data_IF_781465170158
#
_entry.id   IF_781465170158
#
_cell.length_a   1.000
_cell.length_b   1.000
_cell.length_c   1.000
_cell.angle_alpha   90.00
_cell.angle_beta   90.00
_cell.angle_gamma   90.00
#
_symmetry.space_group_name_H-M   'P 1'
#
loop_
_entity.id
_entity.type
_entity.pdbx_description
1 polymer ?
#
# COMPACT_ATOMS: atom_id res chain seq x y z
N UNK A 1 -76.74 -47.01 96.52
CA UNK A 1 -77.37 -45.31 97.67
C UNK A 1 -77.50 -46.46 99.23
N UNK A 2 -76.04 -46.43 99.58
CA UNK A 2 -75.81 -46.48 101.23
C UNK A 2 -75.47 -45.14 101.47
N UNK A 3 -75.99 -44.84 102.31
CA UNK A 3 -76.43 -43.22 103.21
C UNK A 3 -75.00 -43.40 103.95
N UNK A 4 -73.97 -42.42 103.34
CA UNK A 4 -72.88 -42.05 104.36
C UNK A 4 -73.42 -40.86 104.82
N UNK A 5 -73.92 -40.67 106.42
CA UNK A 5 -74.67 -38.79 107.00
C UNK A 5 -73.25 -39.12 107.07
N UNK A 6 -72.83 -37.51 106.46
CA UNK A 6 -71.89 -36.91 107.08
C UNK A 6 -71.76 -35.47 107.92
N UNK A 7 -71.25 -36.20 108.96
CA UNK A 7 -71.52 -35.35 110.12
C UNK A 7 -70.18 -34.01 110.23
N UNK A 8 -70.94 -32.60 110.16
CA UNK A 8 -70.03 -31.83 110.22
C UNK A 8 -69.68 -31.79 111.96
N UNK A 9 -67.95 -31.24 111.69
CA UNK A 9 -67.59 -30.77 112.73
C UNK A 9 -68.24 -29.30 113.50
N UNK A 10 -68.92 -28.90 114.77
CA UNK A 10 -69.59 -27.85 115.81
C UNK A 10 -68.28 -27.34 116.00
N UNK A 11 -68.16 -25.80 115.52
CA UNK A 11 -66.88 -24.47 116.16
C UNK A 11 -68.21 -23.53 116.37
N UNK A 12 -67.55 -23.00 117.69
CA UNK A 12 -68.48 -21.70 118.16
C UNK A 12 -68.95 -21.11 117.32
N UNK A 13 -70.47 -21.48 117.56
CA UNK A 13 -71.37 -20.68 116.64
C UNK A 13 -72.00 -20.85 115.22
N UNK A 14 -71.66 -22.29 114.65
CA UNK A 14 -71.84 -23.25 113.75
C UNK A 14 -71.56 -23.93 113.27
N UNK A 15 -70.94 -24.74 112.24
CA UNK A 15 -70.74 -26.19 111.41
C UNK A 15 -68.81 -25.35 110.75
N UNK A 16 -68.08 -26.13 110.63
CA UNK A 16 -66.90 -25.99 110.34
C UNK A 16 -67.60 -25.70 108.35
N UNK A 17 -66.90 -24.55 107.87
CA UNK A 17 -67.44 -23.78 107.31
C UNK A 17 -66.63 -25.03 105.81
N UNK A 18 -65.50 -25.04 105.73
CA UNK A 18 -64.36 -26.01 105.32
C UNK A 18 -64.80 -27.70 104.76
N UNK A 19 -65.18 -28.02 105.86
CA UNK A 19 -66.01 -29.70 106.13
C UNK A 19 -67.52 -29.14 105.17
N UNK A 20 -68.39 -28.54 105.30
CA UNK A 20 -69.61 -27.73 104.63
C UNK A 20 -69.18 -27.32 103.21
N UNK A 21 -68.19 -26.83 102.95
CA UNK A 21 -68.07 -26.44 101.46
C UNK A 21 -67.34 -27.58 100.69
N UNK A 22 -66.73 -28.80 101.64
CA UNK A 22 -66.18 -30.19 100.87
C UNK A 22 -67.54 -31.04 100.44
N UNK A 23 -68.29 -30.69 101.34
CA UNK A 23 -69.42 -31.71 101.17
C UNK A 23 -70.58 -31.51 100.03
N UNK A 24 -70.68 -30.10 99.88
CA UNK A 24 -71.46 -29.18 99.13
C UNK A 24 -70.87 -29.19 97.55
N UNK A 25 -69.71 -29.21 97.34
CA UNK A 25 -68.69 -29.56 96.25
C UNK A 25 -68.91 -30.79 96.06
N UNK A 26 -68.82 -31.96 96.75
CA UNK A 26 -69.12 -33.77 96.86
C UNK A 26 -70.57 -33.83 96.36
N UNK A 27 -71.86 -33.32 96.72
CA UNK A 27 -73.04 -33.21 96.43
C UNK A 27 -73.24 -32.32 94.62
N UNK A 28 -72.33 -31.54 94.66
CA UNK A 28 -72.62 -30.35 93.52
C UNK A 28 -71.93 -32.01 92.64
N UNK A 29 -71.07 -32.14 92.27
CA UNK A 29 -70.27 -33.04 91.59
C UNK A 29 -70.84 -34.53 91.52
N UNK A 30 -71.61 -35.24 92.35
CA UNK A 30 -72.64 -36.46 92.14
C UNK A 30 -73.87 -35.53 91.43
N UNK A 31 -74.21 -34.68 91.76
CA UNK A 31 -75.56 -34.10 91.10
C UNK A 31 -75.47 -33.69 89.57
N UNK A 32 -73.70 -33.42 89.18
CA UNK A 32 -73.33 -33.31 87.89
C UNK A 32 -73.71 -34.58 86.95
N UNK A 33 -72.81 -35.28 88.12
CA UNK A 33 -72.86 -37.01 87.45
C UNK A 33 -74.14 -37.54 86.94
N UNK A 34 -74.99 -37.31 88.06
CA UNK A 34 -76.81 -38.35 87.76
C UNK A 34 -77.09 -36.90 86.75
N UNK A 35 -76.93 -35.65 86.32
CA UNK A 35 -77.57 -35.21 85.60
C UNK A 35 -76.72 -35.98 84.11
N UNK A 36 -75.38 -35.90 84.20
CA UNK A 36 -74.83 -36.12 82.67
C UNK A 36 -75.19 -37.83 82.14
N UNK A 37 -76.00 -38.65 83.38
CA UNK A 37 -75.96 -40.16 83.36
C UNK A 37 -77.48 -40.00 82.74
N UNK A 38 -78.35 -38.64 83.24
CA UNK A 38 -79.90 -38.92 82.95
C UNK A 38 -79.50 -37.78 81.29
N UNK A 39 -78.76 -37.30 80.85
CA UNK A 39 -78.79 -36.70 79.44
C UNK A 39 -78.36 -38.09 78.52
N UNK A 40 -77.38 -38.70 78.92
CA UNK A 40 -77.20 -40.11 78.43
C UNK A 40 -78.02 -40.89 78.10
N UNK A 41 -78.59 -41.41 79.01
CA UNK A 41 -79.78 -42.35 79.02
C UNK A 41 -81.20 -41.45 78.38
N UNK A 42 -81.25 -40.49 78.01
CA UNK A 42 -81.87 -39.56 77.38
C UNK A 42 -82.08 -39.81 75.73
N UNK A 43 -80.66 -39.62 75.65
CA UNK A 43 -80.20 -39.64 74.18
C UNK A 43 -80.32 -41.73 73.87
N UNK A 44 -80.02 -42.31 74.68
CA UNK A 44 -80.02 -43.85 74.25
C UNK A 44 -81.76 -43.78 74.35
N UNK A 45 -82.63 -43.43 74.89
CA UNK A 45 -84.38 -43.67 74.77
C UNK A 45 -84.23 -43.06 73.66
N UNK A 46 -84.17 -41.87 72.96
CA UNK A 46 -84.09 -41.32 71.58
C UNK A 46 -83.55 -42.28 70.49
N UNK A 47 -82.38 -42.41 70.66
CA UNK A 47 -81.61 -43.29 69.79
C UNK A 47 -82.70 -44.64 69.56
N UNK A 48 -83.25 -45.59 70.70
CA UNK A 48 -84.02 -46.55 70.62
C UNK A 48 -85.28 -46.56 69.90
N UNK A 49 -85.96 -45.80 70.13
CA UNK A 49 -87.13 -44.92 69.80
C UNK A 49 -87.00 -44.66 68.01
N UNK A 50 -86.25 -44.02 67.96
CA UNK A 50 -85.86 -44.14 66.17
C UNK A 50 -86.30 -45.34 65.71
N UNK A 51 -84.70 -46.26 66.07
CA UNK A 51 -84.63 -47.69 65.72
C UNK A 51 -86.19 -48.34 66.05
N UNK A 52 -87.01 -47.99 66.69
CA UNK A 52 -88.19 -48.93 66.52
C UNK A 52 -89.05 -48.37 65.45
N UNK A 53 -89.80 -47.04 65.45
CA UNK A 53 -89.82 -46.31 64.34
C UNK A 53 -89.18 -46.52 63.05
N UNK A 54 -88.52 -46.86 63.01
CA UNK A 54 -87.90 -47.57 61.37
C UNK A 54 -88.16 -48.56 61.20
N UNK A 55 -88.17 -49.81 62.29
CA UNK A 55 -88.35 -50.79 62.17
C UNK A 55 -90.16 -51.32 61.85
N UNK A 56 -91.09 -50.23 62.93
CA UNK A 56 -92.34 -50.45 62.38
C UNK A 56 -92.53 -49.75 61.29
N UNK A 57 -91.83 -49.35 60.57
CA UNK A 57 -92.19 -48.77 58.99
C UNK A 57 -91.37 -49.66 58.16
N UNK A 58 -90.20 -50.70 58.17
CA UNK A 58 -90.53 -51.73 57.73
C UNK A 58 -90.82 -52.83 57.51
N UNK A 59 -91.74 -53.02 58.92
CA UNK A 59 -92.68 -54.00 59.14
C UNK A 59 -93.83 -53.32 58.40
N UNK A 60 -94.01 -52.52 58.21
CA UNK A 60 -95.72 -51.99 57.27
C UNK A 60 -95.14 -52.15 55.97
N UNK A 61 -93.73 -52.22 55.60
CA UNK A 61 -93.19 -52.02 54.10
C UNK A 61 -93.45 -53.53 53.51
N UNK A 62 -93.84 -54.90 55.02
CA UNK A 62 -93.75 -55.70 54.67
C UNK A 62 -95.17 -56.73 54.87
N UNK A 63 -96.32 -55.74 55.30
CA UNK A 63 -97.47 -56.28 54.92
C UNK A 63 -98.13 -55.79 54.06
N UNK A 64 -98.22 -57.72 53.11
CA UNK A 64 -99.13 -58.18 52.42
C UNK A 64 -98.50 -57.86 50.82
N UNK A 65 -98.10 -58.26 50.03
CA UNK A 65 -97.70 -58.11 48.34
C UNK A 65 -99.27 -57.73 47.71
N UNK A 66 -99.61 -56.71 47.30
CA UNK A 66 -100.60 -56.40 46.11
C UNK A 66 -99.99 -56.20 44.82
N UNK A 67 -100.19 -56.45 43.94
CA UNK A 67 -100.06 -56.17 42.21
C UNK A 67 -99.64 -54.69 41.91
N UNK A 68 -100.51 -53.72 42.74
CA UNK A 68 -100.61 -52.35 42.78
C UNK A 68 -99.34 -51.57 42.93
N UNK A 69 -98.90 -52.39 43.81
CA UNK A 69 -97.34 -52.11 44.18
C UNK A 69 -96.04 -52.31 43.91
N UNK A 70 -95.80 -53.67 42.57
CA UNK A 70 -95.38 -53.77 41.63
C UNK A 70 -95.02 -52.48 40.74
N UNK A 71 -96.35 -51.58 40.20
CA UNK A 71 -96.17 -50.70 39.24
C UNK A 71 -95.80 -49.56 39.98
N UNK A 72 -96.06 -48.84 41.15
CA UNK A 72 -95.50 -48.23 42.00
C UNK A 72 -93.84 -47.75 42.13
N UNK A 73 -93.60 -49.18 42.47
CA UNK A 73 -92.17 -49.84 42.82
C UNK A 73 -91.16 -49.87 41.30
N UNK A 74 -91.76 -50.01 40.18
CA UNK A 74 -91.28 -49.86 38.48
C UNK A 74 -91.44 -48.67 38.18
N UNK A 75 -92.20 -47.71 38.74
CA UNK A 75 -92.28 -46.29 38.41
C UNK A 75 -91.36 -45.68 39.03
N UNK A 76 -90.89 -45.89 40.27
CA UNK A 76 -90.25 -45.47 41.84
C UNK A 76 -88.54 -45.72 40.23
N UNK A 77 -88.63 -47.05 40.40
CA UNK A 77 -87.15 -47.13 39.85
C UNK A 77 -87.32 -46.74 38.41
N UNK A 78 -87.76 -46.88 37.69
CA UNK A 78 -87.75 -45.74 36.30
C UNK A 78 -87.45 -44.29 36.06
N UNK A 79 -88.08 -43.79 36.78
CA UNK A 79 -87.91 -42.43 37.87
C UNK A 79 -86.18 -42.30 38.12
N UNK A 80 -85.57 -43.54 39.08
CA UNK A 80 -84.54 -43.26 39.71
C UNK A 80 -83.54 -43.64 38.46
N UNK A 81 -83.83 -44.62 37.72
CA UNK A 81 -83.16 -44.99 36.51
C UNK A 81 -82.87 -43.65 34.95
N UNK A 82 -84.16 -42.44 35.47
CA UNK A 82 -84.06 -41.74 34.38
C UNK A 82 -83.30 -40.84 34.86
N UNK A 83 -83.18 -40.48 36.12
CA UNK A 83 -82.72 -39.15 36.76
C UNK A 83 -81.27 -39.86 36.77
N UNK A 84 -80.78 -41.08 36.94
CA UNK A 84 -78.98 -41.52 36.77
C UNK A 84 -78.63 -41.54 35.54
N UNK A 85 -79.46 -41.50 34.21
CA UNK A 85 -79.53 -41.79 32.84
C UNK A 85 -78.80 -40.17 32.85
N UNK A 86 -80.06 -39.56 32.96
CA UNK A 86 -79.97 -38.27 32.90
C UNK A 86 -78.32 -37.22 33.63
N UNK A 87 -77.98 -37.76 34.50
CA UNK A 87 -77.11 -37.56 35.31
C UNK A 87 -75.83 -37.76 34.48
N UNK A 88 -75.59 -39.15 34.09
CA UNK A 88 -74.74 -40.48 33.32
C UNK A 88 -74.36 -39.23 32.30
N UNK A 89 -75.34 -39.23 31.39
CA UNK A 89 -76.03 -38.04 30.18
C UNK A 89 -74.89 -36.50 30.13
N UNK A 90 -75.30 -36.37 31.15
CA UNK A 90 -74.66 -34.91 31.84
C UNK A 90 -73.16 -34.56 32.38
N UNK A 91 -73.27 -35.79 32.36
CA UNK A 91 -71.65 -36.14 32.44
C UNK A 91 -70.75 -36.56 31.93
N UNK A 92 -71.31 -37.14 31.19
CA UNK A 92 -70.32 -38.09 29.24
C UNK A 92 -70.36 -36.52 28.25
N UNK A 93 -71.37 -35.54 28.56
CA UNK A 93 -71.41 -34.43 27.86
C UNK A 93 -70.28 -33.33 28.48
N UNK A 94 -70.72 -33.51 29.29
CA UNK A 94 -69.18 -32.10 30.57
C UNK A 94 -67.72 -32.84 30.17
N UNK A 95 -67.66 -34.28 30.21
CA UNK A 95 -66.51 -35.20 29.98
C UNK A 95 -66.12 -34.67 28.65
N UNK A 96 -66.97 -35.03 27.76
CA UNK A 96 -66.86 -35.15 26.06
C UNK A 96 -66.52 -33.06 26.22
N UNK A 97 -66.88 -32.28 26.58
CA UNK A 97 -66.92 -31.10 26.51
C UNK A 97 -65.32 -30.17 27.04
N UNK A 98 -64.56 -31.51 28.20
CA UNK A 98 -63.69 -31.34 28.44
C UNK A 98 -62.34 -31.86 27.82
N UNK A 99 -62.94 -32.55 27.37
CA UNK A 99 -61.80 -33.36 26.21
C UNK A 99 -61.54 -32.85 25.10
N UNK A 100 -62.31 -32.40 24.99
CA UNK A 100 -62.23 -31.13 23.19
C UNK A 100 -61.40 -30.13 23.68
N UNK A 101 -61.68 -29.72 25.13
CA UNK A 101 -61.18 -28.69 25.36
C UNK A 101 -59.24 -28.61 25.73
N UNK A 102 -59.28 -29.64 26.40
CA UNK A 102 -58.01 -29.81 27.20
C UNK A 102 -57.39 -30.42 25.75
N UNK A 103 -57.69 -30.94 24.65
CA UNK A 103 -56.78 -31.44 23.72
C UNK A 103 -56.48 -30.30 22.36
N UNK A 104 -57.54 -29.58 22.04
CA UNK A 104 -57.36 -28.16 21.87
C UNK A 104 -56.54 -26.79 22.32
N UNK A 105 -56.59 -26.50 24.09
CA UNK A 105 -55.64 -26.41 24.15
C UNK A 105 -53.93 -26.73 24.23
N UNK A 106 -54.01 -28.15 24.55
CA UNK A 106 -52.82 -28.92 24.02
C UNK A 106 -51.99 -29.03 22.57
N UNK A 107 -52.88 -29.29 21.54
CA UNK A 107 -53.03 -28.87 20.51
C UNK A 107 -52.37 -27.47 20.31
N UNK A 108 -52.90 -26.42 20.72
CA UNK A 108 -52.62 -25.11 20.21
C UNK A 108 -51.24 -24.25 21.16
N UNK A 109 -50.80 -25.29 22.23
CA UNK A 109 -49.58 -25.31 22.87
C UNK A 109 -48.86 -25.59 22.50
N UNK A 110 -48.44 -27.66 21.50
CA UNK A 110 -47.92 -27.58 20.92
C UNK A 110 -47.37 -27.03 19.91
N UNK A 111 -48.19 -26.02 19.25
CA UNK A 111 -48.16 -25.72 17.70
C UNK A 111 -46.97 -24.15 18.18
N UNK A 112 -47.57 -23.61 19.44
CA UNK A 112 -47.01 -22.49 20.01
C UNK A 112 -45.61 -22.46 20.21
N UNK A 113 -45.12 -23.80 21.01
CA UNK A 113 -44.23 -23.97 21.62
C UNK A 113 -42.97 -24.04 20.27
N UNK A 114 -43.61 -24.73 18.88
CA UNK A 114 -42.93 -25.06 18.02
C UNK A 114 -42.77 -24.01 17.33
N UNK A 115 -43.77 -22.72 17.00
CA UNK A 115 -43.39 -21.80 16.55
C UNK A 115 -42.31 -20.86 17.02
N UNK A 116 -42.43 -20.76 18.48
CA UNK A 116 -41.33 -19.91 19.14
C UNK A 116 -40.06 -20.72 19.03
N UNK A 117 -39.45 -21.90 19.11
CA UNK A 117 -38.59 -22.77 18.61
C UNK A 117 -38.31 -22.30 17.38
N UNK A 118 -38.94 -22.89 16.26
CA UNK A 118 -38.50 -22.24 14.75
C UNK A 118 -38.24 -20.75 14.49
N UNK A 119 -38.48 -19.77 15.48
CA UNK A 119 -38.81 -18.24 15.21
C UNK A 119 -37.08 -18.39 15.99
N UNK A 120 -36.68 -18.62 17.20
CA UNK A 120 -35.33 -18.47 17.85
C UNK A 120 -34.31 -19.20 17.14
N UNK A 121 -34.81 -20.14 16.06
CA UNK A 121 -33.70 -21.15 15.32
C UNK A 121 -33.35 -20.35 14.27
N UNK A 122 -33.93 -19.81 13.55
CA UNK A 122 -34.16 -18.79 12.25
C UNK A 122 -33.13 -17.44 12.73
N UNK A 123 -33.45 -16.72 13.63
CA UNK A 123 -33.19 -15.47 14.44
C UNK A 123 -31.52 -15.91 15.02
N UNK A 124 -31.71 -16.84 15.68
CA UNK A 124 -29.86 -17.39 15.80
C UNK A 124 -28.99 -17.54 14.74
N UNK A 125 -29.34 -18.32 13.63
CA UNK A 125 -28.70 -18.67 12.17
C UNK A 125 -29.03 -17.04 11.20
N UNK A 126 -29.57 -16.30 11.60
CA UNK A 126 -29.52 -15.31 11.04
C UNK A 126 -28.28 -14.35 11.81
N UNK A 127 -28.43 -13.85 12.96
CA UNK A 127 -26.89 -13.25 14.22
C UNK A 127 -26.08 -14.35 13.47
N UNK A 128 -26.15 -15.13 13.57
CA UNK A 128 -24.52 -15.82 13.19
C UNK A 128 -23.98 -15.60 11.35
N UNK A 129 -25.15 -15.77 10.54
CA UNK A 129 -24.61 -15.44 9.39
C UNK A 129 -24.55 -13.89 9.19
N UNK A 130 -24.84 -12.91 10.03
CA UNK A 130 -24.60 -11.52 9.52
C UNK A 130 -22.86 -11.52 10.90
N UNK A 131 -22.81 -12.21 11.32
CA UNK A 131 -21.23 -11.70 12.15
C UNK A 131 -20.70 -12.73 11.61
N UNK A 132 -21.03 -13.80 10.76
CA UNK A 132 -19.95 -14.45 9.80
C UNK A 132 -19.50 -13.50 8.26
N UNK A 133 -20.47 -12.68 7.77
CA UNK A 133 -20.67 -11.72 7.13
C UNK A 133 -19.36 -10.44 7.35
N UNK A 134 -20.12 -9.78 8.61
CA UNK A 134 -19.18 -9.09 9.62
C UNK A 134 -17.51 -9.15 9.86
N UNK A 135 -17.17 -10.56 10.01
CA UNK A 135 -16.18 -11.09 10.19
C UNK A 135 -15.16 -11.20 9.32
N UNK A 136 -15.73 -11.07 7.32
CA UNK A 136 -15.58 -11.46 6.28
C UNK A 136 -14.70 -9.92 6.07
N UNK A 137 -16.12 -8.82 6.05
CA UNK A 137 -15.87 -7.88 5.46
C UNK A 137 -14.82 -7.09 6.47
N UNK A 138 -14.92 -7.01 7.89
CA UNK A 138 -13.63 -6.66 8.59
C UNK A 138 -12.31 -7.17 8.02
N UNK A 139 -11.85 -8.88 7.83
CA UNK A 139 -10.69 -9.23 7.26
C UNK A 139 -10.45 -8.67 5.82
N UNK A 140 -11.52 -8.31 4.92
CA UNK A 140 -11.29 -8.07 3.69
C UNK A 140 -11.28 -6.50 3.76
N UNK A 141 -11.56 -5.61 4.42
CA UNK A 141 -11.00 -4.31 4.66
C UNK A 141 -9.45 -4.24 5.19
N UNK A 142 -9.24 -4.86 6.12
CA UNK A 142 -8.06 -5.45 6.78
C UNK A 142 -6.72 -5.28 5.45
N UNK A 143 -7.45 -6.36 4.50
CA UNK A 143 -6.64 -7.00 3.25
C UNK A 143 -6.18 -6.05 2.68
N UNK A 144 -7.15 -5.34 2.57
CA UNK A 144 -7.10 -3.93 1.15
C UNK A 144 -6.62 -2.95 1.61
N UNK A 145 -6.64 -2.58 2.93
CA UNK A 145 -6.21 -1.77 3.79
C UNK A 145 -4.61 -1.96 3.79
N UNK A 146 -4.14 -2.92 4.38
CA UNK A 146 -2.75 -3.53 4.08
C UNK A 146 -1.92 -3.34 2.76
N UNK A 147 -2.72 -3.68 1.67
CA UNK A 147 -2.21 -3.84 0.65
C UNK A 147 -2.41 -2.66 -0.24
N UNK A 148 -3.04 -1.36 0.10
CA UNK A 148 -2.68 -0.31 -0.13
C UNK A 148 -1.70 0.56 0.67
N UNK A 149 -1.18 -0.12 1.86
CA UNK A 149 -0.39 0.29 2.55
C UNK A 149 1.15 0.04 1.90
N UNK A 150 1.29 -1.73 1.73
CA UNK A 150 2.29 -1.83 1.35
C UNK A 150 2.60 -1.23 -0.05
N UNK A 151 1.52 -0.87 -0.76
CA UNK A 151 1.49 -0.30 -2.24
C UNK A 151 2.42 1.65 -1.96
N UNK A 152 1.52 1.96 -1.39
CA UNK A 152 2.42 3.02 -0.72
C UNK A 152 3.37 3.33 -0.67
N UNK A 153 3.92 2.13 0.48
CA UNK A 153 5.48 2.22 0.59
C UNK A 153 6.43 2.06 -0.59
N UNK A 154 5.94 0.88 -1.28
CA UNK A 154 6.64 0.47 -2.67
C UNK A 154 6.52 1.42 -3.93
N UNK A 155 5.72 2.45 -3.53
CA UNK A 155 5.60 3.53 -4.55
C UNK A 155 6.73 4.48 -4.48
N UNK A 156 6.01 4.74 -3.21
CA UNK A 156 7.04 5.62 -2.49
C UNK A 156 8.86 5.73 -2.40
N UNK A 157 8.62 4.14 -1.80
CA UNK A 157 10.75 4.01 -2.22
C UNK A 157 11.43 4.00 -3.77
N UNK A 158 10.09 3.61 -4.59
CA UNK A 158 10.53 3.97 -5.98
C UNK A 158 10.74 5.44 -6.63
N UNK A 159 9.94 6.12 -6.22
CA UNK A 159 9.90 7.26 -6.40
C UNK A 159 11.26 8.42 -5.63
N UNK A 160 11.62 7.55 -4.10
CA UNK A 160 12.68 8.16 -3.45
C UNK A 160 13.89 8.04 -4.18
N UNK A 161 13.96 6.38 -4.45
CA UNK A 161 15.08 5.63 -4.89
C UNK A 161 15.10 6.43 -6.59
N UNK A 162 14.51 6.63 -7.17
CA UNK A 162 14.10 7.32 -8.49
C UNK A 162 14.94 8.51 -8.49
N UNK A 163 14.56 9.54 -7.29
CA UNK A 163 15.12 11.24 -7.24
C UNK A 163 16.27 10.47 -6.44
N UNK A 164 16.95 10.17 -5.92
CA UNK A 164 18.25 10.06 -5.47
C UNK A 164 19.04 9.56 -6.60
N UNK A 165 19.07 8.59 -7.27
CA UNK A 165 19.97 8.51 -8.41
C UNK A 165 19.71 9.33 -9.57
N UNK A 166 18.55 10.12 -9.66
CA UNK A 166 18.85 10.89 -10.69
C UNK A 166 19.31 12.34 -10.09
N UNK A 167 19.57 12.49 -8.81
CA UNK A 167 20.08 13.82 -7.93
C UNK A 167 21.72 13.51 -8.15
N UNK A 168 21.75 11.98 -8.14
CA UNK A 168 23.73 11.52 -8.25
C UNK A 168 23.88 11.74 -9.63
N UNK A 169 23.52 10.99 -10.78
CA UNK A 169 23.34 11.49 -12.00
C UNK A 169 23.52 12.56 -12.99
N UNK A 170 22.19 13.57 -12.57
CA UNK A 170 22.56 15.09 -12.53
C UNK A 170 24.13 15.94 -11.72
N UNK A 171 24.38 15.23 -10.75
CA UNK A 171 25.15 16.19 -10.24
C UNK A 171 26.93 15.49 -10.82
N UNK A 172 27.13 14.00 -11.36
CA UNK A 172 28.18 13.53 -11.68
C UNK A 172 27.88 14.50 -13.14
N UNK A 173 27.11 14.43 -13.91
CA UNK A 173 26.92 15.17 -14.84
C UNK A 173 27.35 17.05 -15.39
N UNK A 174 26.73 17.30 -14.16
CA UNK A 174 27.17 18.35 -13.55
C UNK A 174 28.53 18.27 -13.77
N UNK A 175 29.30 17.69 -13.00
CA UNK A 175 31.10 17.77 -12.39
C UNK A 175 31.78 17.51 -13.76
N UNK A 176 31.42 16.11 -14.60
CA UNK A 176 32.07 15.70 -15.79
C UNK A 176 31.62 16.81 -16.50
N UNK A 177 30.80 17.43 -16.96
CA UNK A 177 30.59 18.88 -17.89
C UNK A 177 31.48 20.46 -17.49
N UNK A 178 31.46 20.26 -15.72
CA UNK A 178 32.70 21.38 -15.19
C UNK A 178 33.84 20.87 -15.74
N UNK A 179 34.35 19.98 -15.30
CA UNK A 179 35.93 19.30 -15.45
C UNK A 179 36.01 19.14 -17.25
N UNK A 180 35.29 18.98 -17.76
CA UNK A 180 35.50 19.06 -19.73
C UNK A 180 35.41 20.13 -19.95
N UNK A 181 34.76 21.33 -19.14
CA UNK A 181 34.79 22.84 -19.45
C UNK A 181 36.02 23.74 -19.11
N UNK A 182 36.40 22.93 -17.81
CA UNK A 182 37.88 23.42 -17.74
C UNK A 182 38.92 23.07 -18.33
N UNK A 183 39.10 21.82 -18.21
CA UNK A 183 40.08 20.79 -19.01
C UNK A 183 40.59 21.74 -20.46
N UNK A 184 39.06 22.14 -21.45
CA UNK A 184 38.95 22.12 -22.91
C UNK A 184 39.39 23.80 -22.84
N UNK A 185 39.30 24.80 -21.26
CA UNK A 185 39.76 25.81 -21.68
C UNK A 185 41.02 26.01 -21.38
N UNK A 186 42.02 25.08 -20.49
CA UNK A 186 43.11 24.85 -19.93
C UNK A 186 43.75 24.68 -21.25
N UNK A 187 43.63 23.25 -21.86
CA UNK A 187 44.01 22.68 -23.44
C UNK A 187 44.46 24.01 -24.07
N UNK A 188 43.28 25.26 -24.46
CA UNK A 188 43.03 26.31 -25.61
C UNK A 188 44.53 27.33 -25.04
N UNK A 189 44.17 27.50 -23.44
CA UNK A 189 45.11 28.63 -23.37
C UNK A 189 46.75 28.35 -22.94
N UNK A 190 46.94 26.80 -23.21
CA UNK A 190 48.54 26.42 -23.46
C UNK A 190 48.50 26.26 -24.88
N UNK A 191 48.15 25.79 -25.52
CA UNK A 191 48.17 25.97 -27.23
C UNK A 191 47.56 27.59 -27.47
N UNK A 192 47.20 28.28 -26.99
CA UNK A 192 47.53 30.21 -27.15
C UNK A 192 49.18 30.54 -26.86
N UNK A 193 49.37 30.16 -25.09
CA UNK A 193 50.36 30.04 -24.65
C UNK A 193 51.68 29.43 -25.56
N UNK A 194 51.68 28.27 -26.11
CA UNK A 194 52.62 27.80 -26.91
C UNK A 194 52.82 28.46 -28.19
N UNK A 195 52.25 28.60 -29.12
CA UNK A 195 51.78 29.20 -30.39
C UNK A 195 52.91 31.19 -30.06
N UNK A 196 52.53 31.55 -28.95
CA UNK A 196 52.80 32.89 -28.43
C UNK A 196 54.54 32.59 -28.41
N UNK A 197 54.79 31.72 -27.31
CA UNK A 197 56.10 31.74 -27.47
C UNK A 197 57.25 31.07 -28.41
N UNK A 198 56.36 29.89 -29.84
CA UNK A 198 57.14 30.20 -30.42
C UNK A 198 57.18 30.97 -31.70
N UNK A 199 56.17 32.19 -31.60
CA UNK A 199 56.20 33.33 -32.54
C UNK A 199 57.23 34.20 -31.60
N UNK A 200 57.14 34.18 -30.11
CA UNK A 200 58.70 35.53 -29.66
C UNK A 200 60.00 34.85 -30.15
N UNK A 201 59.99 33.56 -30.21
CA UNK A 201 61.99 32.68 -30.36
C UNK A 201 61.56 32.90 -31.79
N UNK A 202 60.81 32.79 -33.07
CA UNK A 202 60.97 33.15 -34.37
C UNK A 202 61.49 34.79 -34.70
N UNK A 203 60.33 35.11 -33.99
CA UNK A 203 60.85 37.31 -34.04
C UNK A 203 61.92 37.17 -33.50
N UNK A 204 62.24 37.02 -32.52
CA UNK A 204 63.89 36.96 -31.99
C UNK A 204 65.10 36.52 -32.73
N UNK A 205 65.10 35.43 -33.69
CA UNK A 205 66.08 34.73 -34.27
C UNK A 205 65.73 35.38 -35.76
N UNK A 206 64.93 35.96 -36.21
CA UNK A 206 65.01 36.84 -37.37
C UNK A 206 65.52 38.29 -36.46
N UNK A 207 65.08 38.94 -35.94
CA UNK A 207 65.72 39.77 -35.59
C UNK A 207 67.29 40.07 -35.27
N UNK A 208 68.04 39.03 -34.78
CA UNK A 208 69.17 38.48 -34.37
C UNK A 208 69.75 38.65 -36.47
N UNK A 209 69.55 37.71 -36.67
CA UNK A 209 69.85 37.69 -38.33
C UNK A 209 69.67 38.61 -39.01
N UNK A 210 68.44 39.45 -38.75
CA UNK A 210 68.56 40.61 -39.14
C UNK A 210 69.69 41.94 -39.49
N UNK A 211 70.09 41.64 -38.18
CA UNK A 211 71.12 43.05 -36.93
C UNK A 211 72.47 42.68 -37.53
N UNK A 212 72.48 41.21 -37.54
CA UNK A 212 74.01 40.85 -38.36
C UNK A 212 74.42 41.04 -39.69
N UNK A 213 72.84 41.08 -40.33
CA UNK A 213 73.36 40.95 -41.63
C UNK A 213 73.51 42.63 -41.94
N UNK A 214 73.02 43.71 -40.91
CA UNK A 214 72.81 45.11 -41.37
C UNK A 214 74.03 45.73 -40.80
N UNK A 215 74.84 44.86 -39.75
CA UNK A 215 76.23 45.13 -39.20
C UNK A 215 76.98 45.10 -40.09
N UNK A 216 77.19 44.02 -40.95
CA UNK A 216 77.88 43.18 -42.20
C UNK A 216 78.26 44.23 -43.01
N UNK A 217 76.76 44.63 -43.65
CA UNK A 217 76.13 45.24 -44.70
C UNK A 217 77.43 46.79 -44.30
N UNK A 218 77.24 47.40 -42.97
CA UNK A 218 78.07 48.85 -42.27
C UNK A 218 79.17 48.40 -42.99
N UNK A 219 79.89 47.33 -42.24
CA UNK A 219 81.21 47.03 -42.33
C UNK A 219 81.49 47.05 -43.88
N UNK A 220 80.84 46.58 -44.71
CA UNK A 220 81.29 46.33 -45.72
C UNK A 220 81.51 47.63 -46.68
N UNK A 221 80.35 48.76 -46.10
CA UNK A 221 80.07 50.24 -46.41
C UNK A 221 81.72 50.96 -46.16
N UNK A 222 81.72 50.85 -45.09
CA UNK A 222 83.03 51.33 -44.52
C UNK A 222 84.32 51.49 -44.59
N UNK A 223 84.26 49.75 -45.18
CA UNK A 223 85.54 49.00 -45.59
C UNK A 223 85.74 49.73 -47.61
N UNK A 224 84.12 49.99 -48.11
CA UNK A 224 84.43 50.50 -49.62
C UNK A 224 84.96 51.76 -49.22
N UNK A 225 84.37 52.75 -48.47
CA UNK A 225 85.01 53.87 -47.81
C UNK A 225 86.67 54.83 -47.51
N UNK A 226 86.93 53.52 -47.08
CA UNK A 226 87.85 53.67 -46.33
C UNK A 226 89.21 53.01 -47.46
N UNK A 227 88.83 51.87 -48.30
CA UNK A 227 89.53 51.77 -49.74
C UNK A 227 89.25 52.82 -50.18
N UNK A 228 88.37 53.55 -50.89
CA UNK A 228 88.17 54.63 -52.04
C UNK A 228 89.35 56.26 -51.50
N UNK A 229 89.10 55.94 -49.74
CA UNK A 229 90.14 57.08 -49.00
C UNK A 229 91.56 56.83 -49.45
N UNK A 230 91.69 55.40 -49.61
CA UNK A 230 93.21 54.68 -49.34
C UNK A 230 93.76 55.21 -51.00
N UNK A 231 92.75 55.08 -51.88
CA UNK A 231 93.14 55.17 -53.27
C UNK A 231 93.15 56.67 -53.76
N UNK A 232 92.70 57.37 -53.31
CA UNK A 232 92.49 58.88 -53.42
C UNK A 232 93.67 59.78 -53.08
N UNK A 233 94.26 59.01 -51.71
CA UNK A 233 95.68 58.73 -51.21
C UNK A 233 96.98 58.37 -51.90
N UNK A 234 96.50 57.72 -52.70
CA UNK A 234 98.28 56.57 -53.13
C UNK A 234 97.83 57.37 -54.74
N UNK A 235 96.40 57.69 -55.16
CA UNK A 235 96.77 58.27 -56.38
C UNK A 235 97.14 59.82 -56.13
N UNK A 236 96.94 60.86 -55.20
CA UNK A 236 97.52 62.33 -55.00
C UNK A 236 99.35 62.09 -54.55
N UNK A 237 99.40 60.95 -54.01
CA UNK A 237 101.09 60.62 -53.74
C UNK A 237 101.67 60.53 -54.93
N UNK A 238 100.74 59.45 -56.07
CA UNK A 238 101.48 59.06 -57.01
C UNK A 238 101.74 60.31 -57.62
N UNK A 239 100.68 61.34 -58.03
CA UNK A 239 100.53 62.63 -59.03
C UNK A 239 101.96 63.46 -58.43
N UNK A 240 102.19 63.74 -56.96
CA UNK A 240 103.11 64.46 -56.58
C UNK A 240 104.67 64.24 -56.84
N UNK A 241 104.68 63.02 -56.55
CA UNK A 241 106.01 62.05 -57.13
C UNK A 241 106.38 62.66 -58.24
N UNK A 242 105.10 62.61 -59.38
CA UNK A 242 105.24 62.76 -60.62
C UNK A 242 105.85 64.29 -61.08
N UNK A 243 105.02 65.14 -60.22
CA UNK A 243 105.41 66.53 -60.19
C UNK A 243 106.48 67.01 -60.00
N UNK A 244 106.84 66.04 -58.69
CA UNK A 244 108.50 66.71 -58.37
C UNK A 244 109.38 66.31 -58.97
N UNK A 245 109.39 64.79 -59.92
CA UNK A 245 110.16 63.85 -60.63
C UNK A 245 110.20 65.37 -62.06
N UNK A 246 108.71 65.72 -62.51
CA UNK A 246 108.93 66.62 -63.35
C UNK A 246 109.73 67.80 -63.49
N UNK A 247 109.62 68.57 -61.81
CA UNK A 247 110.27 69.83 -61.47
C UNK A 247 111.66 69.42 -61.33
N UNK A 248 112.33 68.69 -60.60
CA UNK A 248 113.80 67.79 -60.65
C UNK A 248 113.97 67.83 -61.74
N UNK A 249 113.67 67.47 -63.60
CA UNK A 249 113.64 66.99 -64.58
C UNK A 249 113.90 68.52 -65.17
N UNK A 250 113.03 69.58 -64.90
CA UNK A 250 112.96 70.55 -65.46
C UNK A 250 113.73 71.94 -64.85
N UNK A 251 114.35 71.26 -63.60
CA UNK A 251 115.35 72.42 -63.14
C UNK A 251 117.08 71.77 -63.93
N UNK A 252 116.74 70.60 -64.32
CA UNK A 252 118.50 69.80 -64.22
C UNK A 252 118.33 70.09 -65.81
N UNK A 253 117.03 70.70 -66.89
CA UNK A 253 116.93 71.21 -67.84
C UNK A 253 117.28 72.66 -67.86
N UNK A 254 117.12 73.56 -66.94
CA UNK A 254 117.13 74.59 -66.57
C UNK A 254 118.74 75.09 -66.32
N UNK A 255 119.34 74.19 -65.41
CA UNK A 255 120.57 74.13 -64.72
C UNK A 255 121.35 74.22 -66.23
N UNK A 256 121.45 72.85 -67.12
CA UNK A 256 122.14 72.47 -68.02
C UNK A 256 121.81 73.60 -69.11
N UNK A 257 120.88 74.52 -69.29
CA UNK A 257 120.71 75.43 -70.25
C UNK A 257 121.78 76.59 -69.84
N UNK A 258 122.20 77.10 -68.30
CA UNK A 258 122.46 78.01 -68.21
C UNK A 258 123.93 77.75 -68.38
N UNK A 259 124.90 76.79 -68.73
CA UNK A 259 126.05 76.29 -69.01
C UNK A 259 126.07 76.19 -71.03
N UNK A 260 125.01 76.06 -71.71
CA UNK A 260 125.27 75.66 -72.90
C UNK A 260 125.01 77.00 -74.00
N UNK A 261 125.03 78.09 -73.23
CA UNK A 261 124.97 79.15 -74.13
C UNK A 261 125.77 79.40 -75.28
N UNK A 262 126.75 78.50 -75.81
CA UNK A 262 127.95 78.86 -76.64
C UNK A 262 127.88 77.78 -77.19
N UNK A 263 127.18 76.34 -77.46
CA UNK A 263 127.30 75.24 -78.64
C UNK A 263 125.61 75.10 -79.23
N UNK A 264 125.23 76.18 -79.29
CA UNK A 264 123.61 76.31 -79.42
C UNK A 264 122.70 75.15 -80.72
N UNK A 265 123.15 75.00 -82.14
CA UNK A 265 121.85 74.42 -83.31
C UNK A 265 122.12 73.51 -83.15
N UNK A 266 123.36 72.87 -82.75
CA UNK A 266 123.52 71.06 -83.33
C UNK A 266 122.48 70.28 -82.12
N UNK A 267 122.17 69.89 -81.10
CA UNK A 267 121.99 69.52 -79.94
C UNK A 267 120.63 69.50 -79.74
N UNK A 268 119.90 70.64 -79.96
CA UNK A 268 118.54 70.70 -79.94
C UNK A 268 117.60 70.04 -80.65
N UNK A 269 117.69 69.13 -81.17
CA UNK A 269 116.73 68.19 -81.86
C UNK A 269 116.15 66.79 -81.16
N UNK A 270 118.02 66.86 -80.43
CA UNK A 270 118.22 65.42 -79.83
C UNK A 270 117.30 65.59 -77.69
N UNK A 271 117.77 66.53 -77.03
CA UNK A 271 117.30 66.33 -75.96
C UNK A 271 115.96 67.33 -75.98
N UNK A 272 115.28 67.53 -76.60
CA UNK A 272 113.87 67.81 -76.77
C UNK A 272 113.15 66.58 -76.88
N UNK A 273 113.37 65.48 -77.84
CA UNK A 273 112.90 64.11 -77.74
C UNK A 273 113.30 63.61 -76.45
N UNK A 274 114.63 63.26 -75.67
CA UNK A 274 114.70 62.38 -74.57
C UNK A 274 113.71 62.97 -73.27
N UNK A 275 113.46 64.95 -73.60
CA UNK A 275 112.56 65.14 -72.05
C UNK A 275 111.28 64.62 -72.50
N UNK A 276 110.84 64.59 -73.97
CA UNK A 276 109.18 64.48 -74.07
C UNK A 276 109.12 62.85 -73.35
N UNK A 277 110.28 62.03 -74.04
CA UNK A 277 110.35 60.64 -73.92
C UNK A 277 110.16 60.20 -72.87
N UNK A 278 110.77 60.94 -71.78
CA UNK A 278 110.60 60.95 -70.36
C UNK A 278 109.93 61.47 -69.39
N UNK A 279 108.88 62.15 -70.08
CA UNK A 279 107.88 62.92 -69.71
C UNK A 279 106.27 61.72 -70.20
N UNK A 280 106.74 61.41 -71.17
CA UNK A 280 105.41 60.08 -72.09
C UNK A 280 106.21 58.80 -71.17
N UNK A 281 106.97 57.92 -70.83
CA UNK A 281 107.24 57.61 -69.64
C UNK A 281 106.77 57.26 -68.68
N UNK A 282 107.31 58.47 -67.87
CA UNK A 282 106.73 58.66 -66.21
C UNK A 282 104.51 59.00 -66.04
N UNK A 283 104.33 59.61 -67.74
CA UNK A 283 102.90 59.59 -67.24
C UNK A 283 102.31 58.03 -67.77
N UNK A 284 103.07 57.20 -69.01
CA UNK A 284 102.41 55.88 -68.92
C UNK A 284 102.69 55.09 -67.36
N UNK A 285 103.90 55.09 -66.59
CA UNK A 285 104.21 54.87 -65.36
C UNK A 285 102.96 54.88 -64.59
N UNK A 286 102.62 56.26 -64.56
CA UNK A 286 101.35 56.50 -63.55
C UNK A 286 100.44 56.06 -64.05
N UNK A 287 99.82 56.32 -65.23
CA UNK A 287 98.70 55.49 -65.49
C UNK A 287 98.55 54.41 -65.52
N UNK A 288 99.46 53.62 -65.98
CA UNK A 288 99.68 51.98 -65.26
C UNK A 288 99.39 51.50 -63.71
N UNK A 289 100.38 52.37 -62.90
CA UNK A 289 100.17 52.25 -61.43
C UNK A 289 98.83 52.69 -61.12
N UNK A 290 97.81 53.74 -61.44
CA UNK A 290 96.44 54.31 -61.09
C UNK A 290 95.58 52.71 -62.03
N UNK A 291 96.10 52.42 -63.03
CA UNK A 291 95.08 51.21 -63.41
C UNK A 291 95.22 49.90 -62.87
N UNK A 292 96.29 49.77 -61.91
CA UNK A 292 96.72 48.78 -61.46
C UNK A 292 95.76 48.27 -60.24
N UNK A 293 96.00 49.71 -59.07
CA UNK A 293 95.17 49.71 -58.47
C UNK A 293 93.74 50.08 -57.93
N UNK A 294 93.07 50.61 -59.65
CA UNK A 294 92.04 50.95 -59.83
C UNK A 294 91.23 49.29 -60.23
N UNK A 295 92.30 48.58 -60.46
CA UNK A 295 91.79 46.83 -61.03
C UNK A 295 91.96 46.00 -59.35
N UNK A 296 92.47 45.81 -58.16
CA UNK A 296 92.66 45.65 -57.38
C UNK A 296 91.82 45.81 -56.24
N UNK A 297 91.04 47.40 -56.29
CA UNK A 297 89.86 47.87 -55.58
C UNK A 297 88.36 47.58 -56.46
N UNK A 298 88.69 47.05 -57.36
CA UNK A 298 87.42 46.64 -58.25
C UNK A 298 87.17 45.24 -57.90
N UNK A 299 88.35 44.56 -57.46
CA UNK A 299 88.97 43.06 -57.32
C UNK A 299 88.15 43.05 -55.68
N UNK A 300 88.29 43.64 -54.73
CA UNK A 300 88.19 43.62 -53.03
C UNK A 300 87.25 43.99 -53.56
N UNK A 301 86.23 45.27 -54.22
CA UNK A 301 85.05 45.62 -54.19
C UNK A 301 83.49 44.57 -54.84
N UNK A 302 83.80 43.74 -55.79
CA UNK A 302 83.53 42.51 -56.44
C UNK A 302 83.54 41.22 -55.10
N UNK A 303 84.56 40.80 -54.58
CA UNK A 303 84.76 39.95 -53.63
C UNK A 303 83.98 40.40 -52.37
N UNK A 304 84.06 41.07 -51.95
CA UNK A 304 83.34 41.73 -50.81
C UNK A 304 81.81 41.72 -51.29
N UNK A 305 81.01 42.24 -52.56
CA UNK A 305 79.58 42.47 -52.92
C UNK A 305 79.20 40.78 -53.29
N UNK A 306 80.15 40.30 -53.58
CA UNK A 306 80.16 38.34 -53.68
C UNK A 306 80.19 38.06 -52.30
N UNK A 307 80.60 38.23 -51.65
CA UNK A 307 80.48 37.96 -50.03
C UNK A 307 79.28 37.97 -49.50
N UNK A 308 78.75 39.91 -49.42
CA UNK A 308 77.45 39.86 -49.11
C UNK A 308 76.27 39.53 -49.67
N UNK A 309 76.43 39.58 -50.87
CA UNK A 309 75.49 38.32 -51.41
C UNK A 309 74.81 37.16 -51.29
N UNK A 310 76.07 36.99 -50.79
CA UNK A 310 76.27 35.00 -50.33
C UNK A 310 75.80 34.82 -49.21
N UNK A 311 76.21 35.88 -48.40
CA UNK A 311 75.08 36.02 -47.05
C UNK A 311 73.94 36.30 -47.10
N UNK A 312 73.69 36.96 -47.89
CA UNK A 312 71.71 37.92 -48.27
C UNK A 312 70.80 36.43 -48.74
N UNK A 313 71.78 35.59 -49.46
CA UNK A 313 71.30 34.07 -49.90
C UNK A 313 70.93 33.41 -48.42
N UNK A 314 71.88 32.83 -47.89
CA UNK A 314 72.29 32.53 -47.08
C UNK A 314 70.85 32.81 -45.77
N UNK A 315 70.84 33.95 -45.40
CA UNK A 315 69.86 34.83 -44.48
C UNK A 315 68.28 34.27 -44.89
N UNK A 316 68.40 34.51 -46.61
CA UNK A 316 66.56 34.28 -46.86
C UNK A 316 66.85 32.60 -46.70
N UNK A 317 67.79 31.44 -46.87
CA UNK A 317 67.71 30.14 -46.91
C UNK A 317 67.18 29.68 -45.77
N UNK A 318 67.66 30.50 -44.72
CA UNK A 318 67.74 29.89 -43.16
C UNK A 318 66.40 30.92 -42.63
N UNK A 319 66.24 31.70 -42.99
CA UNK A 319 64.45 31.99 -43.19
C UNK A 319 63.53 31.23 -43.73
N UNK A 320 63.63 30.54 -44.55
CA UNK A 320 62.92 30.02 -45.03
C UNK A 320 62.61 28.85 -44.66
N UNK A 321 63.60 27.77 -44.23
CA UNK A 321 63.96 26.36 -43.84
C UNK A 321 63.23 27.40 -42.57
N UNK A 322 63.95 28.33 -41.38
CA UNK A 322 62.85 28.83 -39.86
C UNK A 322 61.33 28.67 -40.54
N UNK A 323 61.04 29.23 -41.57
CA UNK A 323 59.24 29.45 -41.86
C UNK A 323 58.86 27.89 -41.80
N UNK A 324 59.59 26.91 -42.56
CA UNK A 324 59.56 25.22 -42.61
C UNK A 324 59.11 24.58 -41.24
N UNK A 325 59.88 25.18 -40.62
CA UNK A 325 60.25 24.26 -39.04
C UNK A 325 59.56 24.88 -38.20
N UNK A 326 59.01 26.35 -37.77
CA UNK A 326 57.96 27.12 -37.62
C UNK A 326 56.37 26.01 -38.00
N UNK A 327 56.13 25.97 -38.94
CA UNK A 327 54.97 25.56 -39.86
C UNK A 327 54.86 23.89 -39.52
N UNK A 328 56.31 22.84 -39.59
CA UNK A 328 56.01 21.66 -39.01
C UNK A 328 55.91 22.05 -37.14
N UNK A 329 56.34 22.27 -36.66
CA UNK A 329 56.41 22.64 -34.96
C UNK A 329 54.93 23.12 -34.79
N UNK A 330 54.16 24.03 -35.65
CA UNK A 330 52.61 24.28 -35.37
C UNK A 330 51.58 23.29 -35.42
N UNK A 331 51.81 22.71 -36.93
CA UNK A 331 51.21 21.42 -37.22
C UNK A 331 51.59 20.13 -36.38
N UNK A 332 52.64 19.97 -35.57
CA UNK A 332 52.80 19.18 -34.78
C UNK A 332 51.68 19.40 -33.15
N UNK A 333 51.85 20.38 -32.92
CA UNK A 333 51.13 20.82 -31.71
C UNK A 333 49.97 21.30 -31.99
N UNK A 334 49.48 21.88 -33.07
CA UNK A 334 47.80 21.75 -33.29
C UNK A 334 47.71 20.24 -33.10
N UNK A 335 48.01 19.29 -33.90
CA UNK A 335 47.73 18.06 -33.94
C UNK A 335 47.36 16.89 -32.23
N UNK A 336 48.57 17.60 -31.69
CA UNK A 336 48.64 17.02 -29.77
C UNK A 336 47.52 17.52 -29.39
N UNK A 337 47.44 18.82 -29.40
CA UNK A 337 46.02 19.83 -28.78
C UNK A 337 44.48 19.09 -29.33
N UNK A 338 45.00 18.38 -30.76
CA UNK A 338 43.45 18.07 -31.46
C UNK A 338 43.11 16.77 -30.82
N UNK A 339 43.96 16.07 -30.46
CA UNK A 339 44.28 14.76 -30.18
C UNK A 339 44.09 14.35 -28.73
N UNK A 340 44.68 15.39 -27.78
CA UNK A 340 44.20 15.75 -26.08
C UNK A 340 42.45 16.17 -26.28
N UNK A 341 42.12 16.82 -27.00
CA UNK A 341 40.74 17.37 -26.98
C UNK A 341 39.69 16.73 -27.70
N UNK A 342 40.01 15.14 -28.50
CA UNK A 342 39.54 14.24 -28.61
C UNK A 342 39.33 12.99 -27.65
N UNK A 343 40.37 13.06 -26.62
CA UNK A 343 40.08 11.79 -25.66
C UNK A 343 39.31 12.31 -24.23
N UNK A 344 39.67 13.92 -24.37
CA UNK A 344 39.04 14.65 -23.27
C UNK A 344 37.27 14.66 -23.77
N UNK A 345 36.71 14.69 -25.15
CA UNK A 345 36.08 14.65 -25.72
C UNK A 345 35.17 13.30 -25.89
N UNK A 346 36.55 11.90 -25.79
CA UNK A 346 35.46 10.77 -25.72
C UNK A 346 35.60 10.17 -24.49
N UNK A 347 36.54 10.48 -23.28
CA UNK A 347 36.01 10.23 -21.96
C UNK A 347 34.57 10.98 -21.27
N UNK A 348 34.82 12.26 -21.77
CA UNK A 348 33.10 12.85 -21.47
C UNK A 348 31.53 11.83 -21.86
N UNK A 349 31.71 12.11 -23.24
CA UNK A 349 30.85 11.13 -23.79
C UNK A 349 30.64 9.82 -22.81
N UNK A 350 31.76 8.76 -22.49
CA UNK A 350 31.55 7.61 -21.68
C UNK A 350 30.71 7.58 -20.27
N UNK A 351 31.71 8.68 -19.56
CA UNK A 351 30.66 9.09 -18.21
C UNK A 351 29.45 9.81 -18.84
N UNK A 352 28.83 10.14 -19.68
CA UNK A 352 27.56 10.48 -19.78
C UNK A 352 26.91 9.60 -20.37
N UNK A 353 27.49 8.92 -21.44
CA UNK A 353 26.74 7.20 -21.86
C UNK A 353 26.60 6.36 -20.84
N UNK A 354 27.59 6.39 -19.38
CA UNK A 354 27.34 5.50 -18.13
C UNK A 354 26.51 5.97 -17.39
N UNK A 355 25.87 7.40 -17.35
CA UNK A 355 25.35 8.16 -16.39
C UNK A 355 23.62 7.78 -17.40
N UNK A 356 23.67 8.15 -18.46
CA UNK A 356 22.49 7.81 -19.05
C UNK A 356 22.20 5.93 -18.87
N UNK A 357 22.76 5.51 -18.65
CA UNK A 357 22.64 4.08 -18.44
C UNK A 357 22.09 3.77 -16.65
N UNK A 358 22.95 3.98 -16.03
CA UNK A 358 22.26 4.81 -14.88
C UNK A 358 20.87 5.35 -14.33
N UNK A 359 20.94 5.76 -15.20
CA UNK A 359 19.48 6.57 -15.04
C UNK A 359 18.33 5.57 -15.83
N UNK A 360 18.61 5.11 -16.98
CA UNK A 360 17.37 4.30 -17.63
C UNK A 360 17.33 2.80 -16.32
N UNK A 361 18.48 1.84 -15.93
CA UNK A 361 18.10 1.38 -15.05
C UNK A 361 17.23 1.93 -13.46
N UNK A 362 17.87 3.05 -13.19
CA UNK A 362 17.03 3.54 -12.35
C UNK A 362 15.66 3.42 -12.69
N UNK A 363 15.27 4.00 -14.04
CA UNK A 363 13.84 4.24 -14.14
C UNK A 363 12.99 2.97 -14.78
N UNK A 364 13.74 1.85 -15.19
CA UNK A 364 13.37 0.19 -14.94
C UNK A 364 13.21 -0.14 -13.75
N UNK A 365 13.82 -0.07 -12.54
CA UNK A 365 13.78 -0.66 -11.42
C UNK A 365 12.63 -0.02 -10.85
N UNK A 366 12.33 1.63 -10.84
CA UNK A 366 11.32 2.18 -10.47
C UNK A 366 10.32 1.40 -10.98
N UNK A 367 9.58 1.14 -12.64
CA UNK A 367 8.67 0.65 -13.08
C UNK A 367 8.68 -0.70 -12.93
N UNK A 368 9.33 -1.53 -12.28
CA UNK A 368 9.39 -3.22 -11.94
C UNK A 368 8.69 -2.86 -10.44
N UNK A 369 9.24 -1.87 -9.75
CA UNK A 369 8.51 -1.85 -8.18
C UNK A 369 7.01 -1.38 -8.22
N UNK A 370 6.62 -0.61 -9.32
CA UNK A 370 4.92 0.25 -9.61
C UNK A 370 4.43 -1.13 -9.82
N UNK A 371 4.86 -2.25 -10.87
CA UNK A 371 4.12 -3.29 -11.37
C UNK A 371 3.64 -4.00 -10.33
N UNK A 372 5.05 -4.48 -9.38
CA UNK A 372 4.76 -5.34 -8.29
C UNK A 372 3.36 -4.30 -7.02
N UNK A 373 3.38 -3.47 -6.89
CA UNK A 373 2.17 -2.87 -6.10
C UNK A 373 1.02 -3.00 -7.03
N UNK A 374 0.91 -2.57 -8.08
CA UNK A 374 -0.21 -2.89 -9.18
C UNK A 374 -0.51 -4.46 -8.79
N UNK A 375 0.24 -5.55 -9.24
CA UNK A 375 -0.24 -7.02 -8.80
C UNK A 375 -0.71 -7.29 -7.43
N UNK A 376 0.43 -6.80 -6.41
CA UNK A 376 -0.04 -6.90 -5.05
C UNK A 376 -1.68 -6.26 -5.02
N UNK A 377 -2.33 -5.78 -5.27
CA UNK A 377 -3.29 -4.52 -5.19
C UNK A 377 -4.02 -5.55 -5.91
N UNK A 378 -4.15 -6.02 -7.11
CA UNK A 378 -4.47 -7.27 -7.87
C UNK A 378 -5.54 -8.19 -6.98
N UNK A 379 -4.16 -9.21 -6.85
CA UNK A 379 -4.20 -10.13 -5.43
C UNK A 379 -5.03 -9.94 -4.29
N UNK A 380 -4.50 -8.93 -3.89
CA UNK A 380 -5.60 -8.29 -2.72
C UNK A 380 -6.89 -8.52 -2.85
N UNK A 381 -7.05 -7.67 -4.48
CA UNK A 381 -8.83 -7.15 -4.79
C UNK A 381 -9.64 -8.98 -5.07
N UNK A 382 -8.39 -10.15 -5.49
CA UNK A 382 -9.10 -10.93 -5.78
C UNK A 382 -9.49 -12.07 -5.07
N UNK A 383 -8.42 -11.45 -3.72
CA UNK A 383 -8.58 -12.52 -2.44
C UNK A 383 -9.74 -11.83 -1.66
N UNK A 384 -10.11 -10.68 -1.88
CA UNK A 384 -11.24 -10.29 -0.66
C UNK A 384 -12.69 -10.75 -1.65
N UNK A 385 -12.49 -10.68 -2.92
CA UNK A 385 -13.71 -10.90 -3.37
C UNK A 385 -14.14 -12.69 -2.95
N UNK A 386 -12.83 -13.65 -3.13
CA UNK A 386 -13.19 -14.81 -2.91
C UNK A 386 -13.59 -15.04 -1.43
N UNK A 387 -13.16 -14.37 -0.48
CA UNK A 387 -13.23 -14.01 1.44
C UNK A 387 -14.95 -13.96 1.24
N UNK A 388 -15.53 -12.69 0.40
CA UNK A 388 -16.78 -12.25 0.81
C UNK A 388 -17.44 -13.22 0.03
N UNK A 389 -17.58 -13.85 -1.17
CA UNK A 389 -18.45 -14.62 -1.43
C UNK A 389 -18.36 -15.95 -0.83
N UNK A 390 -17.00 -16.57 -0.06
CA UNK A 390 -17.41 -17.71 0.41
C UNK A 390 -17.93 -17.56 1.87
N UNK A 391 -17.68 -16.14 2.42
CA UNK A 391 -18.88 -15.89 3.69
C UNK A 391 -20.18 -15.97 3.05
N UNK A 392 -20.49 -15.17 2.04
CA UNK A 392 -21.72 -15.01 1.73
C UNK A 392 -22.62 -16.98 1.02
N UNK A 393 -21.69 -17.26 0.95
CA UNK A 393 -22.28 -18.95 0.50
C UNK A 393 -22.79 -19.68 1.87
N UNK A 394 -21.49 -19.51 2.97
CA UNK A 394 -21.58 -20.20 3.95
C UNK A 394 -22.97 -19.55 4.74
N UNK A 395 -23.02 -18.06 4.56
CA UNK A 395 -24.53 -17.35 5.67
C UNK A 395 -25.78 -17.76 5.61
N UNK A 396 -25.70 -18.00 3.91
CA UNK A 396 -26.89 -18.46 2.88
C UNK A 396 -27.30 -19.91 2.89
N UNK A 397 -26.05 -20.90 3.12
CA UNK A 397 -26.00 -21.73 3.75
C UNK A 397 -26.73 -22.65 4.98
N UNK A 398 -26.39 -21.70 6.13
CA UNK A 398 -26.56 -21.56 7.46
C UNK A 398 -28.31 -21.38 7.56
N UNK A 399 -28.40 -20.26 6.88
CA UNK A 399 -30.06 -19.88 6.71
C UNK A 399 -31.00 -20.96 6.43
N UNK A 400 -30.38 -21.32 5.18
CA UNK A 400 -30.91 -22.36 4.71
C UNK A 400 -31.35 -23.46 5.85
N UNK A 401 -30.33 -23.97 5.86
CA UNK A 401 -30.25 -25.08 7.23
C UNK A 401 -31.17 -24.84 8.08
N UNK A 402 -30.96 -23.89 8.32
CA UNK A 402 -32.07 -23.20 9.93
C UNK A 402 -33.42 -23.23 9.51
N UNK A 403 -33.97 -22.41 8.30
CA UNK A 403 -35.07 -22.68 7.53
C UNK A 403 -36.00 -24.16 7.53
N UNK A 404 -34.75 -24.93 6.74
CA UNK A 404 -35.35 -26.41 6.83
C UNK A 404 -35.59 -26.73 8.14
N UNK A 405 -34.93 -27.04 9.20
CA UNK A 405 -34.83 -27.33 10.05
C UNK A 405 -36.48 -26.56 11.46
N UNK A 406 -36.54 -25.38 10.88
CA UNK A 406 -37.47 -24.59 11.77
C UNK A 406 -39.02 -25.33 10.98
N UNK A 407 -38.94 -25.48 9.23
CA UNK A 407 -40.70 -26.34 8.81
C UNK A 407 -40.05 -27.65 8.73
N UNK A 408 -39.59 -28.10 9.13
CA UNK A 408 -39.42 -29.97 9.83
C UNK A 408 -40.36 -29.62 11.30
N UNK A 409 -39.26 -28.85 12.31
CA UNK A 409 -40.04 -28.58 13.66
C UNK A 409 -41.78 -28.45 13.73
N UNK A 410 -41.81 -27.46 12.78
CA UNK A 410 -43.74 -27.12 12.80
C UNK A 410 -44.20 -28.06 12.21
N UNK A 411 -44.02 -28.81 11.23
CA UNK A 411 -44.62 -30.00 10.57
C UNK A 411 -44.61 -31.10 11.59
N UNK A 412 -43.69 -31.39 12.06
CA UNK A 412 -43.84 -32.36 13.25
C UNK A 412 -44.98 -32.03 14.49
N UNK A 413 -44.94 -31.12 14.79
CA UNK A 413 -45.86 -30.23 15.59
C UNK A 413 -47.48 -30.40 15.01
N UNK A 414 -47.62 -29.95 13.94
CA UNK A 414 -49.18 -30.42 13.04
C UNK A 414 -48.86 -31.48 13.18
N UNK A 415 -48.00 -32.25 12.88
CA UNK A 415 -48.43 -34.38 12.95
C UNK A 415 -49.06 -34.35 14.34
N UNK A 416 -48.60 -33.96 15.41
CA UNK A 416 -48.59 -34.68 16.68
C UNK A 416 -49.97 -34.09 17.18
N UNK A 417 -50.01 -32.41 16.66
CA UNK A 417 -51.50 -32.20 16.83
C UNK A 417 -52.82 -32.75 16.46
N UNK A 418 -52.49 -33.28 15.40
CA UNK A 418 -53.45 -33.93 14.59
C UNK A 418 -53.72 -35.15 15.06
N UNK A 419 -52.76 -35.67 15.43
CA UNK A 419 -52.95 -37.19 16.07
C UNK A 419 -53.52 -37.41 17.50
N UNK A 420 -53.13 -36.30 18.02
CA UNK A 420 -53.63 -35.71 19.45
C UNK A 420 -55.38 -35.67 19.38
N UNK A 421 -55.86 -34.90 18.09
CA UNK A 421 -57.29 -34.38 17.77
C UNK A 421 -57.81 -35.59 17.44
N UNK A 422 -57.00 -36.43 16.74
CA UNK A 422 -57.95 -38.28 16.08
C UNK A 422 -57.96 -38.46 17.44
N UNK A 423 -57.20 -38.70 18.03
CA UNK A 423 -57.32 -39.56 19.51
C UNK A 423 -58.20 -39.27 20.39
N UNK A 424 -58.33 -37.29 20.56
CA UNK A 424 -59.45 -37.66 21.33
C UNK A 424 -60.69 -37.24 20.34
N UNK A 425 -60.97 -37.07 19.42
CA UNK A 425 -62.33 -37.28 18.32
C UNK A 425 -62.55 -39.21 18.68
N UNK A 426 -61.76 -40.02 18.75
CA UNK A 426 -62.29 -41.63 18.97
C UNK A 426 -63.00 -41.66 19.89
N UNK A 427 -61.97 -41.06 20.90
CA UNK A 427 -62.36 -41.35 22.34
C UNK A 427 -63.78 -40.36 22.61
N UNK A 428 -64.23 -39.53 21.66
CA UNK A 428 -65.11 -38.65 21.95
C UNK A 428 -66.61 -39.70 21.16
N UNK A 429 -66.79 -40.30 20.38
CA UNK A 429 -67.25 -41.05 19.74
C UNK A 429 -67.60 -42.36 20.63
N UNK A 430 -66.12 -42.55 21.16
CA UNK A 430 -66.70 -43.78 22.21
C UNK A 430 -67.85 -42.75 23.61
N UNK A 431 -67.58 -42.07 23.89
CA UNK A 431 -68.67 -41.27 24.98
C UNK A 431 -70.09 -41.33 24.21
N UNK A 432 -70.09 -40.92 23.28
CA UNK A 432 -71.32 -41.01 22.06
C UNK A 432 -71.99 -41.81 22.32
N UNK A 433 -70.82 -43.83 21.88
CA UNK A 433 -71.60 -44.53 21.84
C UNK A 433 -72.02 -45.35 23.24
N UNK A 434 -71.54 -44.71 24.18
CA UNK A 434 -71.47 -45.30 25.87
C UNK A 434 -73.29 -44.42 25.94
N UNK A 435 -72.91 -43.31 25.82
CA UNK A 435 -74.24 -42.28 25.94
C UNK A 435 -75.64 -42.73 25.19
N UNK A 436 -75.47 -43.09 24.22
CA UNK A 436 -76.61 -43.39 23.21
C UNK A 436 -77.32 -45.00 23.73
N UNK A 437 -76.23 -45.64 23.71
CA UNK A 437 -76.80 -46.86 24.61
C UNK A 437 -77.27 -46.97 25.50
N UNK A 438 -76.72 -45.73 26.71
CA UNK A 438 -77.30 -45.39 28.06
C UNK A 438 -79.19 -45.41 27.60
N UNK A 439 -79.07 -44.15 26.96
CA UNK A 439 -80.16 -43.60 26.82
C UNK A 439 -81.24 -44.41 25.37
N UNK A 440 -80.90 -45.71 24.96
CA UNK A 440 -81.40 -46.45 24.22
C UNK A 440 -82.01 -47.45 25.46
N UNK A 441 -81.09 -47.94 26.44
CA UNK A 441 -81.92 -48.73 27.25
C UNK A 441 -82.68 -48.60 28.19
N UNK A 442 -82.48 -46.97 28.64
CA UNK A 442 -83.53 -45.96 29.29
C UNK A 442 -85.15 -46.00 28.64
N UNK A 443 -84.51 -45.84 27.40
CA UNK A 443 -86.04 -45.95 26.56
C UNK A 443 -86.63 -46.87 25.83
N UNK A 444 -85.86 -48.16 26.10
CA UNK A 444 -85.95 -49.51 25.91
C UNK A 444 -86.63 -50.03 27.13
N UNK A 445 -86.27 -49.97 28.19
CA UNK A 445 -86.52 -50.04 29.52
C UNK A 445 -88.45 -49.22 29.45
N UNK A 446 -88.80 -48.08 29.40
CA UNK A 446 -89.95 -47.28 29.05
C UNK A 446 -90.68 -47.88 28.10
N UNK A 447 -89.87 -47.95 26.95
CA UNK A 447 -90.83 -48.77 26.05
C UNK A 447 -91.33 -49.85 26.28
N UNK A 448 -90.58 -51.07 27.15
CA UNK A 448 -91.06 -52.79 27.34
C UNK A 448 -92.32 -51.97 28.70
N UNK A 449 -92.11 -51.14 29.21
CA UNK A 449 -93.21 -50.66 30.01
C UNK A 449 -94.89 -50.19 29.57
N UNK A 450 -94.58 -49.56 28.67
CA UNK A 450 -95.78 -49.42 28.00
C UNK A 450 -96.30 -50.39 27.14
N UNK A 451 -96.01 -51.41 26.93
CA UNK A 451 -96.08 -52.23 26.19
C UNK A 451 -96.83 -53.64 27.04
N UNK A 452 -96.08 -53.62 28.25
CA UNK A 452 -96.52 -53.95 29.77
C UNK A 452 -98.00 -53.45 30.25
N UNK A 453 -97.99 -51.68 30.15
CA UNK A 453 -99.52 -51.62 30.18
C UNK A 453 -100.62 -51.62 29.45
N UNK A 454 -100.04 -51.47 28.13
CA UNK A 454 -101.02 -51.72 27.28
C UNK A 454 -101.53 -53.26 26.49
N UNK A 455 -100.77 -54.16 27.13
CA UNK A 455 -101.53 -55.40 27.33
C UNK A 455 -102.48 -56.34 28.54
N UNK A 456 -102.25 -55.21 29.63
CA UNK A 456 -102.90 -55.10 30.64
C UNK A 456 -104.13 -54.38 30.62
N UNK A 457 -104.26 -53.34 29.57
CA UNK A 457 -105.57 -52.88 29.49
C UNK A 457 -106.69 -53.14 28.47
N UNK A 458 -105.81 -54.44 27.61
CA UNK A 458 -106.35 -55.32 26.79
C UNK A 458 -107.04 -56.64 27.28
N UNK A 459 -106.59 -57.10 28.29
CA UNK A 459 -107.17 -57.86 29.37
C UNK A 459 -108.30 -58.04 30.33
N UNK A 460 -108.69 -56.93 30.58
CA UNK A 460 -110.08 -56.33 31.57
C UNK A 460 -110.93 -56.04 30.89
N UNK A 461 -110.56 -56.13 29.42
CA UNK A 461 -111.82 -55.76 28.34
C UNK A 461 -112.77 -57.21 28.01
N UNK A 462 -111.84 -58.46 28.32
CA UNK A 462 -113.11 -59.51 27.84
C UNK A 462 -113.74 -60.47 28.85
N UNK A 463 -114.15 -59.73 29.84
CA UNK A 463 -115.12 -60.19 30.74
C UNK A 463 -116.00 -59.77 30.60
N UNK A 464 -117.46 -60.00 30.01
CA UNK A 464 -118.41 -59.24 29.81
C UNK A 464 -118.84 -59.72 28.29
N UNK A 465 -119.54 -60.76 28.05
CA UNK A 465 -120.62 -61.49 27.04
C UNK A 465 -120.17 -63.38 26.85
N UNK A 466 -120.60 -63.85 27.80
CA UNK A 466 -121.74 -65.23 27.86
C UNK A 466 -121.45 -65.37 28.69
#
# INVERSE_FOLDING_TARGET
MANDEAEFTQVFRGYDRDEVDKAIQGLRRELINSNTQAAESGREVKRLSSRVEGLEKELQQVGAPTYAGLGAKLEHTLRVAEEQSERIIAQAENDASAVRRSTRDEGDRLLQEARDEAERLVTEARRRADRTRAESEAQAAATLGKAADDRDVLTQDAVREAAAIRGSVATEAAETRATAKREAAAIRSEAEREAAELRAVAAREMEVARAEAARLAQANELLRAEVASEVDRLRAAAEAEVAEARSAVESEVLSTRAALDAEVVAIRAEGTREVADQRTRLAQERAEAVAVLDAELAGIRAASAEEAAALARDVEQARIDLVVELAARREEADNDDLLRHQEAVAQTQRYLDESNLQLADAIRRANDKRLEADTLRSDALDETTRLRRAAQDESDALLDAARERAQRLLADAERRSRDLMETAERRLDEIRTERDAIAGYVAGLRGLIGHIDELTEDGDGKAADD
#
